data_IF_852114237069
#
_entry.id   IF_852114237069
#
_cell.length_a   1.000
_cell.length_b   1.000
_cell.length_c   1.000
_cell.angle_alpha   90.00
_cell.angle_beta   90.00
_cell.angle_gamma   90.00
#
_symmetry.space_group_name_H-M   'P 1'
#
loop_
_entity.id
_entity.type
_entity.pdbx_description
1 polymer ?
#
# COMPACT_ATOMS: atom_id res chain seq x y z
N UNK A 1 -20.10 -26.16 -10.63
CA UNK A 1 -19.58 -26.90 -11.73
C UNK A 1 -17.97 -27.79 -10.81
N UNK A 2 -17.99 -28.88 -10.19
CA UNK A 2 -16.60 -29.29 -10.18
C UNK A 2 -16.01 -29.18 -10.62
N UNK A 3 -14.37 -28.55 -10.50
CA UNK A 3 -13.60 -29.04 -11.62
C UNK A 3 -12.66 -30.07 -11.23
N UNK A 4 -12.92 -31.34 -11.27
CA UNK A 4 -12.04 -32.60 -11.14
C UNK A 4 -10.55 -31.87 -12.12
N UNK A 5 -9.97 -31.83 -11.08
CA UNK A 5 -8.58 -31.75 -11.75
C UNK A 5 -7.80 -32.97 -11.55
N UNK A 6 -8.23 -34.27 -12.46
CA UNK A 6 -7.27 -35.02 -12.39
C UNK A 6 -5.70 -35.05 -13.45
N UNK A 7 -4.74 -34.97 -12.26
CA UNK A 7 -3.54 -34.91 -12.78
C UNK A 7 -2.11 -34.07 -12.33
N UNK A 8 -3.14 -33.47 -11.27
CA UNK A 8 -2.11 -32.63 -10.27
C UNK A 8 -1.19 -33.75 -9.65
N UNK A 9 0.23 -33.56 -10.13
CA UNK A 9 0.95 -34.27 -8.53
C UNK A 9 0.84 -33.42 -7.45
N UNK A 10 0.55 -34.23 -6.15
CA UNK A 10 0.22 -33.39 -4.78
C UNK A 10 1.52 -32.77 -4.86
N UNK A 11 2.10 -31.43 -4.50
CA UNK A 11 2.57 -30.77 -4.15
C UNK A 11 3.59 -30.71 -3.08
N UNK A 12 4.49 -31.83 -3.18
CA UNK A 12 5.39 -32.20 -1.55
C UNK A 12 5.74 -30.83 -1.17
N UNK A 13 5.31 -30.64 0.10
CA UNK A 13 5.27 -29.83 1.19
C UNK A 13 6.33 -30.44 1.95
N UNK A 14 6.63 -31.62 2.28
CA UNK A 14 7.32 -32.10 3.59
C UNK A 14 8.82 -31.43 3.72
N UNK A 15 9.06 -30.77 2.94
CA UNK A 15 10.84 -30.04 2.66
C UNK A 15 10.65 -28.79 3.39
N UNK A 16 9.58 -28.18 2.54
CA UNK A 16 9.00 -26.85 2.94
C UNK A 16 8.91 -26.44 4.78
N UNK A 17 7.87 -27.63 5.41
CA UNK A 17 7.33 -28.03 6.69
C UNK A 17 8.78 -28.07 7.50
N UNK A 18 9.84 -28.77 6.71
CA UNK A 18 10.90 -29.50 7.92
C UNK A 18 11.88 -27.99 7.91
N UNK A 19 11.96 -27.52 6.66
CA UNK A 19 12.36 -26.00 7.44
C UNK A 19 12.04 -24.82 7.72
N UNK A 20 11.01 -25.11 7.99
CA UNK A 20 10.29 -23.88 8.50
C UNK A 20 10.41 -22.90 9.71
N UNK A 21 11.18 -23.62 10.56
CA UNK A 21 12.20 -22.57 11.49
C UNK A 21 13.12 -22.10 10.73
N UNK A 22 13.98 -22.26 9.77
CA UNK A 22 14.60 -21.89 8.83
C UNK A 22 14.52 -20.23 7.86
N UNK A 23 13.19 -20.58 7.29
CA UNK A 23 12.55 -19.75 6.89
C UNK A 23 11.89 -18.96 7.44
N UNK A 24 11.71 -18.98 8.65
CA UNK A 24 11.09 -18.01 9.82
C UNK A 24 11.96 -17.26 10.10
N UNK A 25 13.40 -17.83 10.37
CA UNK A 25 14.50 -16.74 10.73
C UNK A 25 14.64 -16.12 9.67
N UNK A 26 14.96 -16.29 8.65
CA UNK A 26 15.30 -15.78 7.48
C UNK A 26 14.06 -14.55 7.12
N UNK A 27 12.70 -14.73 7.10
CA UNK A 27 12.03 -13.56 7.30
C UNK A 27 12.16 -12.96 8.35
N UNK A 28 12.46 -13.25 9.54
CA UNK A 28 12.77 -12.10 10.86
C UNK A 28 13.68 -11.32 10.60
N UNK A 29 15.05 -12.05 10.17
CA UNK A 29 16.12 -10.96 9.71
C UNK A 29 15.66 -10.00 8.89
N UNK A 30 14.94 -10.44 7.53
CA UNK A 30 15.11 -9.52 6.29
C UNK A 30 13.48 -8.38 6.87
N UNK A 31 12.59 -8.68 7.64
CA UNK A 31 11.79 -7.84 8.13
C UNK A 31 12.89 -6.94 9.34
N UNK A 32 13.33 -7.01 10.22
CA UNK A 32 14.81 -6.66 11.14
C UNK A 32 15.08 -5.65 10.35
N UNK A 33 15.64 -5.89 9.33
CA UNK A 33 16.55 -5.55 8.54
C UNK A 33 15.74 -4.02 7.84
N UNK A 34 14.92 -4.40 7.19
CA UNK A 34 13.82 -3.18 6.52
C UNK A 34 13.35 -2.60 7.31
N UNK A 35 13.03 -2.74 8.62
CA UNK A 35 12.31 -1.82 9.92
C UNK A 35 13.12 -1.17 10.50
N UNK A 36 14.65 -1.51 10.83
CA UNK A 36 15.82 -0.78 11.40
C UNK A 36 16.93 0.02 10.49
N UNK A 37 16.67 -0.45 9.27
CA UNK A 37 18.36 0.31 8.73
C UNK A 37 17.50 0.85 7.30
N UNK A 38 16.36 1.10 7.09
CA UNK A 38 15.91 2.23 6.23
C UNK A 38 15.20 3.06 6.89
N UNK A 39 15.09 4.49 6.62
CA UNK A 39 14.48 5.59 7.60
C UNK A 39 13.24 5.21 6.89
N UNK A 40 12.44 5.53 7.84
CA UNK A 40 10.78 6.17 7.29
C UNK A 40 10.37 5.93 5.88
N UNK A 41 10.29 5.05 5.73
CA UNK A 41 9.82 4.69 3.85
C UNK A 41 8.32 4.72 4.04
N UNK A 42 8.19 6.07 3.98
CA UNK A 42 6.62 6.37 3.50
C UNK A 42 7.08 7.52 1.63
N UNK A 43 5.48 6.63 1.05
CA UNK A 43 5.98 7.62 -0.33
C UNK A 43 6.50 8.26 -0.38
N UNK A 44 7.18 8.10 -1.80
CA UNK A 44 8.51 9.12 -2.34
C UNK A 44 9.08 9.00 -1.45
N UNK A 45 10.00 8.89 -0.79
CA UNK A 45 10.78 8.92 0.36
C UNK A 45 12.60 8.02 0.28
N UNK A 46 13.52 8.60 0.15
CA UNK A 46 14.57 7.93 0.02
C UNK A 46 14.65 6.77 0.88
N UNK A 47 13.93 6.39 1.85
CA UNK A 47 13.53 5.38 3.00
C UNK A 47 12.87 4.18 2.01
N UNK A 48 11.88 4.76 1.33
CA UNK A 48 11.15 3.37 0.17
C UNK A 48 12.05 3.22 -0.30
N UNK A 49 12.99 4.43 -1.50
CA UNK A 49 13.88 4.10 -3.06
C UNK A 49 14.71 3.21 -2.24
N UNK A 50 15.25 3.08 -1.14
CA UNK A 50 16.76 2.50 -0.56
C UNK A 50 15.75 0.72 -0.64
N UNK A 51 15.07 0.70 0.48
CA UNK A 51 14.39 -0.83 0.30
C UNK A 51 13.87 -0.72 -1.00
N UNK A 52 13.25 0.06 -1.54
CA UNK A 52 13.31 -1.14 -2.95
C UNK A 52 14.41 -1.58 -3.97
N UNK A 53 15.32 -0.61 -4.06
CA UNK A 53 16.70 -1.39 -4.68
C UNK A 53 17.32 -2.62 -3.26
N UNK A 54 17.56 -2.44 -2.16
CA UNK A 54 17.87 -3.56 -1.35
C UNK A 54 16.72 -5.03 -1.63
N UNK A 55 15.58 -4.75 -1.62
CA UNK A 55 14.81 -5.81 -2.02
C UNK A 55 14.69 -6.38 -3.50
N UNK A 56 15.67 -5.56 -4.50
CA UNK A 56 15.34 -6.04 -5.83
C UNK A 56 16.87 -6.97 -5.77
N UNK A 57 17.57 -6.44 -4.98
CA UNK A 57 18.97 -7.10 -5.09
C UNK A 57 18.79 -8.56 -4.09
N UNK A 58 18.01 -8.26 -3.18
CA UNK A 58 17.82 -10.15 -2.53
C UNK A 58 16.74 -10.99 -3.55
N UNK A 59 16.04 -10.17 -3.72
CA UNK A 59 14.90 -11.06 -5.16
C UNK A 59 16.40 -11.59 -6.55
N UNK A 60 16.71 -10.49 -6.71
CA UNK A 60 18.38 -11.16 -7.62
C UNK A 60 19.10 -11.87 -6.93
N UNK A 61 19.63 -12.13 -5.98
CA UNK A 61 20.82 -12.73 -5.53
C UNK A 61 20.48 -13.93 -4.57
N UNK A 62 19.22 -13.98 -4.14
CA UNK A 62 18.51 -15.00 -2.99
C UNK A 62 17.91 -15.98 -3.44
N UNK A 63 16.24 -15.48 -4.23
CA UNK A 63 15.64 -15.38 -4.74
C UNK A 63 15.91 -16.38 -5.80
N UNK A 64 17.01 -15.69 -6.82
CA UNK A 64 17.46 -16.44 -7.97
C UNK A 64 16.35 -15.45 -9.20
N UNK A 65 15.93 -14.76 -8.75
CA UNK A 65 14.88 -14.18 -10.20
C UNK A 65 15.78 -13.56 -11.43
N UNK A 66 15.13 -14.03 -12.36
CA UNK A 66 15.73 -13.91 -13.14
C UNK A 66 15.83 -11.97 -14.06
N UNK A 67 15.20 -11.27 -13.66
CA UNK A 67 15.08 -10.32 -13.62
C UNK A 67 14.48 -9.61 -12.41
N UNK A 68 15.15 -8.66 -11.74
CA UNK A 68 14.20 -8.05 -10.60
C UNK A 68 14.81 -6.04 -10.91
N UNK A 69 13.88 -5.28 -11.33
CA UNK A 69 14.11 -4.10 -11.60
C UNK A 69 13.45 -3.07 -10.41
N UNK A 70 13.86 -1.63 -10.20
CA UNK A 70 12.86 -0.92 -9.35
C UNK A 70 12.62 0.25 -10.27
N UNK A 71 11.41 0.16 -10.45
CA UNK A 71 10.73 1.10 -11.65
C UNK A 71 10.15 2.44 -10.66
N UNK A 72 10.30 3.41 -11.35
CA UNK A 72 9.80 4.88 -10.63
C UNK A 72 8.61 5.26 -11.48
N UNK A 73 7.72 5.80 -10.25
CA UNK A 73 6.42 6.67 -10.76
C UNK A 73 6.30 7.58 -10.15
N UNK A 74 5.18 8.27 -10.88
CA UNK A 74 4.88 9.69 -10.16
C UNK A 74 3.57 9.54 -9.31
N UNK A 75 4.24 10.16 -8.10
CA UNK A 75 2.17 10.23 -7.40
C UNK A 75 2.62 11.37 -6.71
N UNK A 76 1.37 11.57 -5.72
CA UNK A 76 1.04 12.83 -4.77
C UNK A 76 0.57 12.14 -3.44
N UNK A 77 0.95 11.80 -2.46
CA UNK A 77 0.83 11.39 -1.36
C UNK A 77 0.09 12.08 0.00
N UNK A 78 0.13 13.19 -0.64
CA UNK A 78 -0.63 14.31 0.17
C UNK A 78 -1.80 14.05 0.19
N UNK A 79 -2.51 13.64 -1.27
CA UNK A 79 -3.69 13.68 -1.63
C UNK A 79 -4.81 12.76 -1.17
N UNK A 80 -3.44 11.65 -0.36
CA UNK A 80 -4.66 10.39 0.07
C UNK A 80 -5.15 10.76 1.22
N UNK A 81 -4.53 11.39 2.19
CA UNK A 81 -5.65 11.94 3.35
C UNK A 81 -6.12 13.42 3.07
N UNK A 82 -5.75 13.86 1.99
CA UNK A 82 -6.03 15.41 1.34
C UNK A 82 -7.64 15.39 0.92
N UNK A 83 -8.27 14.53 0.67
CA UNK A 83 -9.47 14.69 0.53
C UNK A 83 -10.21 14.70 1.71
N UNK A 84 -10.14 14.30 2.76
CA UNK A 84 -10.03 14.50 3.99
C UNK A 84 -10.48 15.91 4.74
N UNK A 85 -9.94 16.46 4.82
CA UNK A 85 -9.27 17.92 5.31
C UNK A 85 -10.32 18.43 3.82
N UNK A 86 -10.04 18.62 3.09
CA UNK A 86 -11.49 19.31 1.89
C UNK A 86 -12.96 19.19 2.05
N UNK A 87 -12.91 17.46 2.71
CA UNK A 87 -14.17 17.40 2.93
C UNK A 87 -14.63 17.84 4.63
N UNK A 88 -14.18 17.62 5.01
CA UNK A 88 -14.42 18.40 6.60
C UNK A 88 -14.53 19.82 6.44
N UNK A 89 -13.81 20.25 6.17
CA UNK A 89 -14.15 21.54 5.75
C UNK A 89 -14.90 22.08 5.13
N UNK A 90 -15.39 21.33 4.20
CA UNK A 90 -16.62 21.75 3.55
C UNK A 90 -17.87 21.53 4.51
N UNK A 91 -17.85 20.63 5.24
CA UNK A 91 -18.78 20.32 6.03
C UNK A 91 -19.05 21.74 7.43
N UNK A 92 -17.66 21.34 7.91
CA UNK A 92 -17.87 22.86 8.83
C UNK A 92 -18.24 23.90 8.55
N UNK A 93 -17.93 24.45 7.47
CA UNK A 93 -18.53 25.66 6.66
C UNK A 93 -19.85 25.25 6.25
N UNK A 94 -20.48 24.07 5.82
CA UNK A 94 -21.85 23.87 5.51
C UNK A 94 -22.47 24.35 6.96
N UNK A 95 -21.98 23.83 8.28
CA UNK A 95 -22.85 24.26 9.40
C UNK A 95 -22.88 25.52 9.75
N UNK A 96 -21.73 25.92 9.63
CA UNK A 96 -21.99 27.92 9.61
C UNK A 96 -22.84 28.56 8.82
N UNK A 97 -22.64 28.17 7.79
CA UNK A 97 -23.98 28.78 6.74
C UNK A 97 -25.57 28.63 7.03
N UNK A 98 -25.04 27.35 7.72
CA UNK A 98 -27.00 26.62 7.83
C UNK A 98 -27.22 27.45 9.31
N UNK A 99 -26.37 28.42 9.85
CA UNK A 99 -26.66 28.81 11.37
C UNK A 99 -26.62 30.29 10.98
N UNK A 100 -26.07 30.65 10.07
CA UNK A 100 -26.28 32.50 9.01
C UNK A 100 -27.56 32.47 8.62
N UNK A 101 -27.92 31.37 8.36
CA UNK A 101 -29.81 31.47 7.44
C UNK A 101 -28.75 31.22 5.94
N UNK A 102 -28.18 30.62 5.18
CA UNK A 102 -27.96 30.08 4.06
C UNK A 102 -27.91 29.10 3.72
N UNK A 103 -29.28 28.21 3.97
CA UNK A 103 -28.87 26.43 3.69
C UNK A 103 -28.94 26.20 2.75
N UNK A 104 -29.00 26.78 1.08
CA UNK A 104 -29.54 26.36 -0.11
C UNK A 104 -27.62 26.18 -0.18
N UNK A 105 -26.85 27.64 0.26
CA UNK A 105 -25.19 26.87 -0.15
C UNK A 105 -24.61 26.13 0.77
N UNK A 106 -24.97 25.82 2.10
CA UNK A 106 -24.77 24.96 3.05
C UNK A 106 -24.83 23.44 2.24
N UNK A 107 -26.21 23.30 1.18
CA UNK A 107 -26.56 21.82 0.67
C UNK A 107 -25.38 21.82 -0.38
N UNK A 108 -25.48 23.05 -1.02
CA UNK A 108 -24.36 22.82 -2.13
C UNK A 108 -22.67 22.25 -1.63
N UNK A 109 -22.26 22.67 -0.39
CA UNK A 109 -20.89 22.89 0.73
C UNK A 109 -21.15 21.06 0.77
N UNK A 110 -22.20 20.56 1.36
CA UNK A 110 -22.54 19.41 1.37
C UNK A 110 -22.20 18.62 0.39
N UNK A 111 -23.14 18.58 -0.56
CA UNK A 111 -22.84 18.10 -1.94
C UNK A 111 -20.95 17.72 -2.60
N UNK A 112 -20.91 19.26 -2.53
CA UNK A 112 -19.46 18.97 -2.80
C UNK A 112 -18.56 18.03 -2.34
N UNK A 113 -18.20 18.29 -0.59
CA UNK A 113 -18.10 17.04 0.13
C UNK A 113 -17.90 15.68 -0.54
N UNK A 114 -19.04 15.31 -0.35
CA UNK A 114 -19.34 14.54 -0.66
C UNK A 114 -18.86 13.97 -2.23
N UNK A 115 -19.29 14.80 -3.00
CA UNK A 115 -18.50 14.26 -4.76
C UNK A 115 -17.06 14.87 -4.36
N UNK A 116 -16.43 15.25 -4.01
CA UNK A 116 -15.00 15.08 -3.78
C UNK A 116 -14.73 13.52 -3.15
N UNK A 117 -15.12 13.41 -1.79
CA UNK A 117 -15.12 11.97 -0.87
C UNK A 117 -15.09 10.53 -2.11
N UNK A 118 -16.61 11.04 -2.82
CA UNK A 118 -16.94 9.57 -3.88
C UNK A 118 -15.45 9.61 -4.96
N UNK A 119 -15.54 11.09 -5.74
CA UNK A 119 -14.56 10.43 -6.45
C UNK A 119 -12.88 10.16 -6.31
N UNK A 120 -12.67 10.91 -5.33
CA UNK A 120 -11.03 10.92 -4.84
C UNK A 120 -10.84 9.23 -4.29
N UNK A 121 -11.74 9.19 -3.64
CA UNK A 121 -11.35 7.46 -2.66
C UNK A 121 -12.67 6.35 -3.33
N UNK A 122 -13.73 6.63 -3.61
CA UNK A 122 -14.54 5.58 -3.91
C UNK A 122 -14.45 5.50 -5.57
N UNK A 123 -13.81 6.14 -6.22
CA UNK A 123 -13.99 5.88 -7.43
C UNK A 123 -12.38 6.02 -8.23
N UNK A 124 -11.66 6.35 -6.99
CA UNK A 124 -10.13 6.68 -7.63
C UNK A 124 -10.06 7.51 -8.78
N UNK A 125 -10.86 8.55 -8.60
CA UNK A 125 -10.33 9.48 -9.42
C UNK A 125 -9.14 10.29 -8.94
N UNK A 126 -8.10 10.53 -9.50
CA UNK A 126 -7.00 12.02 -9.24
C UNK A 126 -7.37 13.11 -9.13
N UNK A 127 -8.68 13.46 -8.67
CA UNK A 127 -9.50 14.78 -8.11
C UNK A 127 -8.66 15.87 -7.96
N UNK A 128 -8.21 15.69 -6.45
CA UNK A 128 -7.26 16.21 -5.73
C UNK A 128 -6.01 16.10 -5.51
N UNK A 129 -5.28 15.27 -6.72
CA UNK A 129 -4.04 15.45 -7.01
C UNK A 129 -3.10 16.39 -7.28
N UNK A 130 -3.84 17.21 -7.73
CA UNK A 130 -3.60 18.31 -8.57
C UNK A 130 -2.80 19.54 -6.84
N UNK A 131 -3.68 19.63 -6.12
CA UNK A 131 -3.67 20.14 -4.86
C UNK A 131 -1.78 19.60 -3.56
N UNK A 132 -1.57 18.67 -4.18
CA UNK A 132 -0.49 18.22 -3.26
C UNK A 132 0.85 17.99 -3.85
N UNK A 133 2.01 18.31 -3.59
CA UNK A 133 2.95 18.18 -4.24
C UNK A 133 2.99 17.03 -4.98
N UNK A 134 3.78 16.72 -5.75
CA UNK A 134 4.23 15.57 -6.63
C UNK A 134 5.65 14.87 -5.97
N UNK A 135 5.24 13.59 -6.00
CA UNK A 135 6.87 12.86 -5.44
C UNK A 135 7.18 11.83 -6.11
N UNK A 136 8.33 11.05 -6.39
CA UNK A 136 8.82 9.71 -7.02
C UNK A 136 8.39 9.11 -5.90
N UNK A 137 7.61 7.73 -6.18
CA UNK A 137 7.51 6.40 -5.37
C UNK A 137 8.41 5.74 -6.45
N UNK A 138 8.57 4.56 -5.75
CA UNK A 138 9.29 3.53 -6.31
C UNK A 138 8.53 1.91 -5.86
N UNK A 139 8.63 1.10 -7.13
CA UNK A 139 8.13 -0.32 -7.28
C UNK A 139 9.03 -1.28 -7.29
N UNK A 140 9.15 -2.51 -7.12
CA UNK A 140 10.07 -3.62 -7.24
C UNK A 140 9.29 -4.80 -8.08
N UNK A 141 9.69 -4.92 -9.50
CA UNK A 141 9.37 -5.92 -10.16
C UNK A 141 10.01 -7.15 -10.23
N UNK A 142 9.96 -8.06 -9.64
CA UNK A 142 10.72 -9.18 -10.26
C UNK A 142 10.30 -10.71 -10.63
N UNK A 143 10.82 -10.99 -11.77
CA UNK A 143 10.77 -12.43 -12.65
C UNK A 143 11.31 -13.68 -12.13
N UNK A 144 10.81 -14.18 -12.07
CA UNK A 144 11.72 -16.18 -12.11
C UNK A 144 10.91 -16.81 -12.90
N UNK A 145 11.78 -17.26 -13.81
CA UNK A 145 11.00 -18.10 -15.03
C UNK A 145 10.77 -19.26 -14.77
N UNK A 146 10.44 -20.08 -15.22
CA UNK A 146 10.07 -21.81 -14.94
C UNK A 146 11.00 -22.35 -15.96
N UNK A 147 11.28 -23.35 -15.69
CA UNK A 147 12.62 -24.47 -17.15
C UNK A 147 11.64 -24.97 -17.88
N UNK A 148 10.26 -25.01 -17.51
CA UNK A 148 9.44 -25.73 -18.75
C UNK A 148 8.09 -25.04 -19.27
N UNK A 149 7.22 -25.44 -20.03
CA UNK A 149 6.24 -24.88 -20.16
C UNK A 149 5.71 -23.86 -19.18
N UNK A 150 4.98 -22.81 -19.53
CA UNK A 150 4.09 -22.39 -18.46
C UNK A 150 2.81 -22.04 -18.80
N UNK A 151 2.13 -23.52 -17.73
CA UNK A 151 1.14 -23.62 -17.33
C UNK A 151 0.23 -22.85 -16.15
N UNK A 152 0.66 -21.85 -15.25
CA UNK A 152 0.70 -21.34 -14.38
C UNK A 152 1.21 -20.08 -14.03
N UNK A 153 0.83 -18.85 -13.71
CA UNK A 153 1.57 -17.82 -13.42
C UNK A 153 1.18 -17.49 -11.84
N UNK A 154 2.11 -17.58 -10.99
CA UNK A 154 1.75 -17.01 -9.72
C UNK A 154 2.25 -15.53 -9.35
N UNK A 155 1.43 -14.89 -9.09
CA UNK A 155 2.03 -13.08 -8.77
C UNK A 155 2.28 -13.06 -7.38
N UNK A 156 2.98 -12.58 -6.10
CA UNK A 156 2.76 -12.15 -5.21
C UNK A 156 3.13 -10.50 -4.99
N UNK A 157 2.32 -10.53 -4.25
CA UNK A 157 2.31 -8.83 -4.16
C UNK A 157 1.95 -8.66 -3.02
N UNK A 158 3.00 -7.16 -2.52
CA UNK A 158 3.08 -6.45 -1.21
C UNK A 158 4.22 -5.24 -1.43
N UNK A 159 3.35 -4.00 -0.71
CA UNK A 159 3.61 -2.71 -0.49
C UNK A 159 4.96 -2.48 -0.19
N UNK A 160 5.63 -1.80 -0.65
CA UNK A 160 7.51 -1.36 0.00
C UNK A 160 7.31 -0.06 0.96
N UNK A 161 6.90 0.78 0.65
CA UNK A 161 6.23 1.82 1.68
C UNK A 161 5.46 1.59 3.20
N UNK A 162 5.87 2.35 4.03
CA UNK A 162 5.15 2.31 5.98
C UNK A 162 4.26 3.23 5.54
N UNK A 163 2.79 3.38 6.01
CA UNK A 163 2.26 3.92 6.58
C UNK A 163 2.91 4.89 7.78
N UNK A 164 1.90 5.71 8.08
CA UNK A 164 2.21 6.70 9.08
C UNK A 164 1.87 6.13 10.28
N UNK A 165 2.76 6.21 11.40
CA UNK A 165 2.63 5.92 12.94
C UNK A 165 1.21 6.57 13.35
N UNK A 166 0.42 5.51 13.90
CA UNK A 166 -0.64 6.20 14.40
C UNK A 166 -0.73 6.03 15.98
N UNK A 167 -0.65 7.31 16.65
CA UNK A 167 -0.09 7.56 17.56
C UNK A 167 -1.24 6.80 18.99
N UNK A 168 -2.51 7.01 18.96
CA UNK A 168 -3.16 6.13 19.04
C UNK A 168 -3.71 4.88 19.41
N UNK A 169 -3.26 4.27 18.63
CA UNK A 169 -3.00 2.76 18.17
C UNK A 169 -1.81 1.93 18.83
N UNK A 170 -0.97 3.25 18.65
CA UNK A 170 0.73 3.13 19.26
C UNK A 170 0.27 2.61 21.00
N UNK A 171 -0.46 3.85 21.77
CA UNK A 171 -0.06 3.64 22.73
C UNK A 171 -1.60 3.03 23.35
N UNK A 172 -2.39 2.73 23.17
CA UNK A 172 -3.13 1.98 23.42
C UNK A 172 -3.76 0.75 22.84
N UNK A 173 -2.37 0.33 21.52
CA UNK A 173 -2.84 -1.33 21.22
C UNK A 173 -4.24 -1.69 20.21
N UNK A 174 -4.28 -3.00 20.57
CA UNK A 174 -5.67 -3.22 19.89
C UNK A 174 -7.17 -1.82 20.49
N UNK A 175 -7.37 -1.80 21.50
CA UNK A 175 -8.25 -0.94 22.15
C UNK A 175 -8.46 0.38 21.68
N UNK A 176 -6.65 0.91 20.89
CA UNK A 176 -6.56 1.73 20.48
C UNK A 176 -7.27 1.94 18.60
N UNK A 177 -7.22 0.87 18.09
CA UNK A 177 -7.70 0.45 17.08
C UNK A 177 -9.30 0.14 16.44
N UNK A 178 -9.46 -0.35 17.84
CA UNK A 178 -11.10 -0.62 18.12
C UNK A 178 -11.75 1.18 18.24
N UNK A 179 -11.44 1.98 18.56
CA UNK A 179 -12.20 3.31 18.63
C UNK A 179 -11.63 4.17 17.24
N UNK A 180 -11.44 3.46 16.31
CA UNK A 180 -11.60 4.67 15.34
C UNK A 180 -12.03 4.10 13.87
#
# INVERSE_FOLDING_TARGET
PQINCEGEKEMDLSNIIAKKKTYAKYMLKEITHICKDFEKRAPGSKGEEQACIYMADVLKKDCGCDRADVESFEEHPGSFYGWLYITLTSVLLAIVLLFVGLPIVSAILIVFGLFVALMQFGAYKKLVDLLFPKKIGHNVTAIKKCTGEVKRRIIFNGHPDAAWEWPVNYKLGGVGFEAH
#
